data_IF_076629626352
#
_entry.id   IF_076629626352
#
_cell.length_a   1.000
_cell.length_b   1.000
_cell.length_c   1.000
_cell.angle_alpha   90.00
_cell.angle_beta   90.00
_cell.angle_gamma   90.00
#
_symmetry.space_group_name_H-M   'P 1'
#
loop_
_entity.id
_entity.type
_entity.pdbx_description
1 polymer ?
#
# COMPACT_ATOMS: atom_id res chain seq x y z
N UNK A 1 8.91 -15.42 1.80
CA UNK A 1 7.77 -15.54 2.78
C UNK A 1 7.49 -14.69 3.89
N UNK A 2 6.13 -13.80 3.48
CA UNK A 2 6.17 -12.56 4.49
C UNK A 2 4.80 -12.93 5.34
N UNK A 3 5.00 -12.94 6.77
CA UNK A 3 3.76 -13.60 7.56
C UNK A 3 3.94 -12.46 8.64
N UNK A 4 2.25 -11.34 8.43
CA UNK A 4 2.47 -10.76 9.72
C UNK A 4 0.48 -10.56 9.86
N UNK A 5 0.15 -11.00 10.81
CA UNK A 5 -0.82 -11.06 11.54
C UNK A 5 -1.32 -9.75 12.62
N UNK A 6 -1.91 -8.92 11.60
CA UNK A 6 -1.74 -7.82 12.54
C UNK A 6 -3.17 -7.70 14.03
N UNK A 7 -3.92 -8.38 13.80
CA UNK A 7 -5.31 -8.60 14.86
C UNK A 7 -4.38 -8.97 16.24
N UNK A 8 -3.89 -10.79 15.83
CA UNK A 8 -2.92 -10.97 16.32
C UNK A 8 -1.78 -10.42 17.21
N UNK A 9 -1.13 -9.31 16.28
CA UNK A 9 0.35 -8.87 17.12
C UNK A 9 -0.19 -7.74 17.84
N UNK A 10 -1.70 -7.03 17.58
CA UNK A 10 -2.24 -6.36 18.57
C UNK A 10 -2.57 -7.14 19.54
N UNK A 11 -3.18 -8.32 19.61
CA UNK A 11 -3.74 -8.42 20.86
C UNK A 11 -3.24 -9.13 21.97
N UNK A 12 -1.79 -9.50 21.16
CA UNK A 12 -0.44 -9.98 22.36
C UNK A 12 0.22 -9.04 22.66
N UNK A 13 -0.14 -7.43 22.33
CA UNK A 13 0.20 -6.65 23.08
C UNK A 13 -0.90 -5.95 24.17
N UNK A 14 -1.97 -5.93 23.65
CA UNK A 14 -3.12 -5.86 24.90
C UNK A 14 -3.93 -4.46 24.13
N UNK A 15 -4.00 -4.59 23.10
CA UNK A 15 -4.51 -3.24 22.18
C UNK A 15 -5.39 -4.20 21.82
N UNK A 16 -6.22 -4.71 21.65
CA UNK A 16 -7.51 -6.23 21.53
C UNK A 16 -8.87 -4.78 21.65
N UNK A 17 -9.81 -4.26 20.62
CA UNK A 17 -10.54 -3.24 20.36
C UNK A 17 -11.46 -3.59 21.44
N UNK A 18 -11.69 -4.78 21.80
CA UNK A 18 -12.68 -5.28 22.40
C UNK A 18 -12.85 -5.63 23.48
N UNK A 19 -11.30 -5.19 24.41
CA UNK A 19 -10.67 -5.27 25.64
C UNK A 19 -10.95 -4.11 26.52
N UNK A 20 -12.03 -3.31 27.88
CA UNK A 20 -12.33 -2.80 28.68
C UNK A 20 -10.72 -1.95 28.71
N UNK A 21 -9.83 -2.65 29.19
CA UNK A 21 -8.70 -2.24 29.90
C UNK A 21 -7.11 -2.48 28.78
N UNK A 22 -7.83 -2.03 27.30
CA UNK A 22 -7.13 -2.19 26.21
C UNK A 22 -5.31 -1.15 26.74
N UNK A 23 -4.33 -1.37 26.25
CA UNK A 23 -3.01 -0.76 25.71
C UNK A 23 -3.75 0.07 24.31
N UNK A 24 -2.95 1.20 24.54
CA UNK A 24 -2.82 1.89 23.35
C UNK A 24 -1.70 1.28 22.40
N UNK A 25 -2.83 0.97 21.14
CA UNK A 25 -1.58 -0.04 20.56
C UNK A 25 -0.22 1.26 20.04
N UNK A 26 0.57 0.28 19.75
CA UNK A 26 2.09 0.37 19.18
C UNK A 26 2.12 1.47 17.63
N UNK A 27 1.43 0.79 17.04
CA UNK A 27 1.44 1.23 15.13
C UNK A 27 0.19 0.53 15.20
N UNK A 28 -0.45 1.51 13.89
CA UNK A 28 -1.12 0.54 12.59
C UNK A 28 -3.05 0.06 13.68
N UNK A 29 -3.28 0.54 14.29
CA UNK A 29 -4.50 0.12 15.52
C UNK A 29 -5.61 0.00 14.40
N UNK A 30 -5.68 0.53 13.28
CA UNK A 30 -6.76 0.91 12.66
C UNK A 30 -6.84 -0.34 11.72
N UNK A 31 -5.75 -1.18 11.44
CA UNK A 31 -5.72 -1.91 10.70
C UNK A 31 -5.98 -3.49 10.71
N UNK A 32 -6.72 -3.76 12.10
CA UNK A 32 -7.05 -5.41 12.61
C UNK A 32 -7.34 -6.11 11.59
N UNK A 33 -7.95 -5.63 10.65
CA UNK A 33 -8.08 -6.75 9.12
C UNK A 33 -6.98 -7.75 8.54
N UNK A 34 -5.69 -6.42 8.94
CA UNK A 34 -4.78 -6.89 7.77
C UNK A 34 -4.49 -8.25 7.87
N UNK A 35 -4.11 -8.81 7.41
CA UNK A 35 -3.32 -10.16 6.87
C UNK A 35 -1.99 -10.34 5.79
N UNK A 36 -1.14 -10.66 6.69
CA UNK A 36 0.06 -10.62 5.28
C UNK A 36 0.47 -12.33 4.76
N UNK A 37 0.08 -12.80 4.42
CA UNK A 37 1.19 -14.49 4.16
C UNK A 37 1.17 -15.10 2.66
N UNK A 38 2.12 -14.15 1.54
CA UNK A 38 2.18 -14.43 0.94
C UNK A 38 3.70 -14.07 0.55
N UNK A 39 4.35 -14.74 -0.87
CA UNK A 39 5.47 -14.40 -1.21
C UNK A 39 5.91 -12.76 -1.46
N UNK A 40 6.31 -11.69 -0.61
CA UNK A 40 6.05 -10.51 -1.33
C UNK A 40 7.60 -10.14 -2.10
N UNK A 41 7.88 -9.74 -2.47
CA UNK A 41 8.99 -8.91 -3.51
C UNK A 41 9.47 -7.49 -2.31
N UNK A 42 10.67 -7.74 -2.13
CA UNK A 42 11.11 -6.40 -0.83
C UNK A 42 12.04 -6.00 -1.66
N UNK A 43 11.58 -4.43 -1.37
CA UNK A 43 12.73 -3.28 -1.69
C UNK A 43 14.67 -3.99 -1.29
N UNK A 44 15.10 -4.05 -0.04
CA UNK A 44 15.76 -4.55 0.10
C UNK A 44 16.12 -5.92 0.83
N UNK A 45 16.66 -7.00 0.82
CA UNK A 45 16.83 -7.79 2.02
C UNK A 45 17.05 -7.37 3.43
N UNK A 46 18.32 -6.56 3.89
CA UNK A 46 18.54 -5.94 5.39
C UNK A 46 18.37 -4.92 5.30
N UNK A 47 18.43 -3.64 5.14
CA UNK A 47 17.49 -2.57 5.34
C UNK A 47 16.45 -2.25 5.49
N UNK A 48 15.44 -2.48 4.45
CA UNK A 48 13.78 -3.00 4.41
C UNK A 48 13.33 -4.20 4.48
N UNK A 49 13.42 -5.09 5.22
CA UNK A 49 13.40 -6.63 4.93
C UNK A 49 11.69 -6.46 5.76
N UNK A 50 10.88 -5.72 5.22
CA UNK A 50 9.27 -5.44 4.80
C UNK A 50 8.99 -4.74 3.75
N UNK A 51 7.97 -5.11 3.13
CA UNK A 51 7.39 -4.43 1.92
C UNK A 51 7.20 -3.12 1.86
N UNK A 52 7.26 -2.14 1.34
CA UNK A 52 6.79 -0.82 0.46
C UNK A 52 5.78 -1.11 -0.02
N UNK A 53 4.48 -0.79 -0.23
CA UNK A 53 3.46 -0.96 -1.59
C UNK A 53 3.97 0.17 -2.84
N UNK A 54 4.76 1.22 -2.41
CA UNK A 54 5.19 1.81 -3.83
C UNK A 54 6.23 1.28 -4.94
N UNK A 55 7.13 1.30 -4.03
CA UNK A 55 8.25 0.27 -4.08
C UNK A 55 7.67 -1.03 -4.86
N UNK A 56 6.45 -1.52 -4.53
CA UNK A 56 6.43 -3.08 -5.09
C UNK A 56 5.59 -2.84 -6.63
N UNK A 57 5.32 -1.44 -6.34
CA UNK A 57 4.39 -1.11 -7.77
C UNK A 57 5.47 -0.74 -9.26
N UNK A 58 6.93 0.21 -8.55
CA UNK A 58 7.97 0.03 -8.97
C UNK A 58 8.77 -0.98 -9.59
N UNK A 59 8.70 -2.25 -8.75
CA UNK A 59 9.27 -3.71 -8.91
C UNK A 59 8.53 -4.70 -9.77
N UNK A 60 7.11 -4.09 -9.99
CA UNK A 60 6.17 -5.10 -10.62
C UNK A 60 6.41 -4.81 -12.35
N UNK A 61 6.93 -3.81 -12.66
CA UNK A 61 7.36 -3.50 -13.99
C UNK A 61 8.59 -4.62 -14.41
N UNK A 62 9.68 -4.61 -13.48
CA UNK A 62 10.77 -5.09 -13.69
C UNK A 62 10.76 -6.94 -13.85
N UNK A 63 9.86 -7.02 -12.68
CA UNK A 63 8.77 -8.57 -12.45
C UNK A 63 8.41 -9.10 -13.47
N UNK A 64 7.96 -8.20 -14.76
CA UNK A 64 6.63 -8.23 -15.30
C UNK A 64 7.73 -8.90 -17.07
N UNK A 65 8.72 -8.51 -16.74
CA UNK A 65 9.50 -8.35 -17.71
C UNK A 65 10.36 -10.13 -17.82
N UNK A 66 10.15 -10.40 -16.79
CA UNK A 66 10.77 -11.87 -16.37
C UNK A 66 9.75 -13.20 -16.21
N UNK A 67 8.65 -12.73 -15.28
CA UNK A 67 7.60 -13.61 -15.02
C UNK A 67 6.24 -12.87 -15.18
N UNK A 68 5.71 -12.58 -16.32
CA UNK A 68 4.26 -11.66 -16.27
C UNK A 68 3.34 -11.95 -15.03
N UNK A 69 3.00 -13.29 -14.53
CA UNK A 69 2.10 -13.54 -13.60
C UNK A 69 2.07 -13.64 -12.23
N UNK A 70 3.75 -13.49 -12.20
CA UNK A 70 3.97 -13.08 -10.61
C UNK A 70 3.97 -12.23 -10.26
N UNK A 71 4.69 -10.69 -11.38
CA UNK A 71 4.46 -9.47 -11.67
C UNK A 71 2.87 -9.05 -11.63
N UNK A 72 2.09 -9.46 -12.16
CA UNK A 72 0.29 -9.47 -11.98
C UNK A 72 -0.05 -9.35 -10.52
N UNK A 73 0.75 -10.98 -9.91
CA UNK A 73 0.15 -11.13 -8.70
C UNK A 73 0.96 -10.36 -6.98
N UNK A 74 2.33 -10.03 -7.98
CA UNK A 74 2.79 -9.20 -6.57
C UNK A 74 1.49 -7.61 -6.76
N UNK A 75 1.35 -6.78 -7.68
CA UNK A 75 0.85 -5.76 -7.52
C UNK A 75 -0.74 -5.99 -7.04
N UNK A 76 -1.81 -7.52 -7.27
CA UNK A 76 -2.40 -7.96 -7.13
C UNK A 76 -2.87 -7.80 -5.31
N UNK A 77 -1.57 -8.19 -4.40
CA UNK A 77 -1.46 -8.22 -3.14
C UNK A 77 -1.99 -7.21 -2.53
N UNK A 78 -1.51 -5.97 -3.05
CA UNK A 78 -1.65 -4.64 -2.16
C UNK A 78 -3.55 -4.44 -2.38
N UNK A 79 -3.90 -4.88 -3.69
CA UNK A 79 -5.34 -4.88 -3.67
C UNK A 79 -6.26 -5.54 -2.93
N UNK A 80 -5.87 -6.80 -2.64
CA UNK A 80 -6.62 -7.81 -2.07
C UNK A 80 -7.58 -7.16 -0.71
N UNK A 81 -8.56 -8.12 -0.41
CA UNK A 81 -9.39 -8.10 0.81
C UNK A 81 -8.33 -8.12 2.19
N UNK A 82 -7.38 -8.87 2.08
CA UNK A 82 -6.51 -8.73 3.48
C UNK A 82 -5.70 -7.80 3.59
N UNK A 83 -5.10 -7.13 2.67
CA UNK A 83 -3.92 -5.99 2.74
C UNK A 83 -4.94 -5.08 2.64
N UNK A 84 -5.51 -4.45 1.67
CA UNK A 84 -6.65 -2.99 1.60
C UNK A 84 -7.66 -3.06 2.33
N UNK A 85 -7.43 -1.79 2.91
CA UNK A 85 -8.29 -1.11 3.74
C UNK A 85 -9.70 -0.93 3.62
N UNK A 86 -10.54 -1.59 4.15
CA UNK A 86 -11.84 -0.88 3.76
C UNK A 86 -12.34 -0.31 3.47
N UNK A 87 -11.84 0.87 3.76
CA UNK A 87 -11.96 2.23 3.29
C UNK A 87 -11.26 3.10 1.84
N UNK A 88 -10.47 1.94 1.14
CA UNK A 88 -9.78 2.28 -0.18
C UNK A 88 -8.47 2.22 -0.04
N UNK A 89 -7.55 2.74 1.35
CA UNK A 89 -6.75 2.55 1.48
C UNK A 89 -5.76 1.82 1.27
N UNK A 90 -4.78 2.16 0.90
CA UNK A 90 -3.29 0.88 0.16
C UNK A 90 -2.75 1.38 1.43
N UNK A 91 -2.25 0.19 1.99
CA UNK A 91 -1.44 -0.07 3.05
C UNK A 91 0.28 0.58 2.58
N UNK A 92 0.80 1.45 3.15
CA UNK A 92 2.39 1.98 3.00
C UNK A 92 3.10 0.95 2.83
N UNK A 93 3.54 0.47 4.24
CA UNK A 93 4.46 -0.11 4.85
C UNK A 93 3.72 -0.20 6.13
N UNK A 94 4.83 -1.86 6.75
CA UNK A 94 4.89 -2.14 7.95
C UNK A 94 4.69 -1.31 9.29
N UNK A 95 5.61 -0.73 8.92
CA UNK A 95 5.71 0.47 10.41
C UNK A 95 4.46 1.27 10.74
N UNK A 96 3.68 1.74 9.26
CA UNK A 96 2.58 2.63 9.13
C UNK A 96 2.07 2.33 8.03
N UNK A 97 1.13 1.48 8.22
CA UNK A 97 0.39 1.28 6.74
C UNK A 97 -1.00 2.27 7.01
N UNK A 98 -1.40 3.02 7.33
CA UNK A 98 -1.79 4.51 7.58
C UNK A 98 -1.25 5.38 6.82
N UNK A 99 0.05 5.86 6.86
CA UNK A 99 0.78 6.71 5.99
C UNK A 99 0.41 6.57 4.60
N UNK A 100 0.53 7.87 3.70
CA UNK A 100 0.31 7.97 2.50
C UNK A 100 1.73 7.66 1.83
N UNK A 101 1.94 7.07 1.02
CA UNK A 101 3.13 7.05 -0.28
C UNK A 101 2.86 7.60 -1.81
N UNK A 102 3.24 7.94 -2.88
CA UNK A 102 2.52 8.43 -3.73
C UNK A 102 1.75 7.23 -4.91
N UNK A 103 0.63 7.55 -5.20
CA UNK A 103 -0.02 6.73 -5.53
C UNK A 103 -0.12 5.92 -6.95
N UNK A 104 1.11 5.71 -6.90
CA UNK A 104 1.60 5.00 -8.29
C UNK A 104 1.01 3.47 -9.06
N UNK A 105 0.43 3.25 -7.99
CA UNK A 105 -0.41 2.06 -8.07
C UNK A 105 -1.28 1.87 -9.79
N UNK A 106 -1.85 2.88 -9.85
CA UNK A 106 -2.86 2.75 -10.83
C UNK A 106 -1.95 2.86 -12.52
N UNK A 107 -0.94 3.74 -12.06
CA UNK A 107 0.07 3.50 -13.41
C UNK A 107 0.71 2.07 -13.35
N UNK A 108 1.23 1.70 -12.42
CA UNK A 108 1.82 0.25 -12.50
C UNK A 108 0.96 -0.73 -13.34
N UNK A 109 -0.58 -0.53 -12.65
CA UNK A 109 -1.44 -1.25 -13.51
C UNK A 109 -1.56 -1.42 -14.55
N UNK A 110 -1.36 -0.24 -15.04
CA UNK A 110 -2.28 0.28 -17.06
C UNK A 110 -0.44 -0.13 -17.87
N UNK A 111 0.84 -0.07 -17.16
CA UNK A 111 2.01 -0.41 -17.79
C UNK A 111 2.23 -1.99 -17.96
N UNK A 112 1.46 -3.08 -16.49
CA UNK A 112 1.83 -3.77 -16.60
C UNK A 112 0.87 -4.73 -17.54
N UNK A 113 0.00 -4.18 -18.08
CA UNK A 113 -1.05 -4.61 -19.12
C UNK A 113 -0.51 -4.28 -20.46
N UNK A 114 -0.29 -2.66 -20.58
CA UNK A 114 0.44 -3.00 -22.13
C UNK A 114 1.52 -3.37 -22.08
N UNK A 115 2.36 -3.96 -21.44
CA UNK A 115 3.80 -4.70 -21.74
C UNK A 115 3.06 -6.13 -21.76
N UNK A 116 2.58 -6.52 -21.00
CA UNK A 116 1.60 -8.12 -21.14
C UNK A 116 1.00 -8.02 -22.44
N UNK A 117 0.50 -7.42 -22.97
CA UNK A 117 -0.55 -7.57 -24.28
C UNK A 117 0.62 -7.38 -25.35
N UNK A 118 1.49 -6.15 -25.07
CA UNK A 118 2.94 -5.67 -26.02
C UNK A 118 3.62 -7.44 -26.43
N UNK A 119 3.87 -8.14 -25.52
CA UNK A 119 4.73 -9.65 -25.41
C UNK A 119 4.04 -10.72 -25.78
N UNK A 120 2.54 -10.85 -25.28
CA UNK A 120 1.61 -11.90 -25.53
C UNK A 120 0.30 -11.32 -26.79
N UNK A 121 0.44 -10.44 -27.25
CA UNK A 121 -0.64 -9.58 -28.45
C UNK A 121 -1.73 -9.72 -28.21
N UNK A 122 -2.58 -10.37 -27.15
CA UNK A 122 -3.41 -9.86 -25.78
C UNK A 122 -2.93 -9.78 -24.62
N UNK A 123 -4.00 -8.90 -23.90
CA UNK A 123 -3.90 -8.20 -22.69
C UNK A 123 -4.66 -9.08 -21.79
N UNK A 124 -4.00 -9.30 -21.07
CA UNK A 124 -5.16 -10.12 -19.29
C UNK A 124 -6.17 -8.35 -19.12
N UNK A 125 -7.38 -8.79 -19.53
CA UNK A 125 -8.74 -7.82 -19.18
C UNK A 125 -9.13 -8.48 -18.21
N UNK A 126 -9.45 -8.95 -17.72
CA UNK A 126 -9.92 -9.80 -16.53
C UNK A 126 -8.98 -9.13 -15.01
N UNK A 127 -7.99 -9.44 -15.39
CA UNK A 127 -6.66 -9.07 -14.60
C UNK A 127 -6.77 -7.24 -14.08
N UNK A 128 -7.46 -6.37 -15.20
CA UNK A 128 -7.25 -5.04 -15.59
C UNK A 128 -8.59 -4.70 -14.59
N UNK A 129 -9.65 -5.14 -14.83
CA UNK A 129 -10.29 -4.96 -14.35
C UNK A 129 -11.11 -5.43 -13.25
N UNK A 130 -10.28 -6.50 -12.54
CA UNK A 130 -10.04 -6.52 -10.81
C UNK A 130 -9.24 -5.64 -10.59
N UNK A 131 -8.60 -5.18 -10.62
CA UNK A 131 -7.17 -4.00 -10.06
C UNK A 131 -8.07 -2.76 -10.71
N UNK A 132 -9.04 -2.44 -11.45
CA UNK A 132 -9.13 -1.40 -12.00
C UNK A 132 -10.43 -0.94 -10.82
N UNK A 133 -11.23 -1.99 -10.26
CA UNK A 133 -12.00 -1.73 -9.29
C UNK A 133 -11.64 -1.61 -8.15
N UNK A 134 -10.31 -1.93 -7.38
CA UNK A 134 -9.95 -1.64 -6.56
C UNK A 134 -9.63 -0.48 -6.48
N UNK A 135 -8.64 -0.37 -7.45
CA UNK A 135 -8.51 0.84 -7.76
C UNK A 135 -9.28 2.09 -7.88
N UNK A 136 -10.20 2.00 -8.03
CA UNK A 136 -11.30 2.96 -7.90
C UNK A 136 -11.75 3.50 -6.18
N UNK A 137 -11.50 2.20 -5.77
CA UNK A 137 -11.96 2.26 -3.71
C UNK A 137 -11.11 3.01 -3.29
N UNK A 138 -10.03 2.84 -4.40
CA UNK A 138 -8.71 3.61 -3.36
C UNK A 138 -8.27 5.22 -4.21
N UNK A 139 -8.83 5.50 -5.04
CA UNK A 139 -9.21 7.14 -5.72
C UNK A 139 -10.62 7.49 -4.82
N UNK A 140 -11.25 7.03 -4.56
CA UNK A 140 -12.23 7.44 -3.93
C UNK A 140 -11.50 7.97 -2.07
N UNK A 141 -11.02 6.96 -1.92
CA UNK A 141 -10.21 7.35 -0.67
C UNK A 141 -9.65 8.64 -0.46
N UNK A 142 -8.95 8.76 -1.92
CA UNK A 142 -7.76 9.76 -2.26
C UNK A 142 -8.18 11.15 -2.32
N UNK A 143 -9.92 11.12 -3.09
CA UNK A 143 -10.48 12.50 -3.28
C UNK A 143 -11.36 12.89 -1.33
N UNK A 144 -11.80 11.76 -0.71
CA UNK A 144 -12.66 12.34 -0.30
C UNK A 144 -11.74 12.24 1.66
N UNK A 145 -10.34 12.00 1.44
CA UNK A 145 -9.45 12.21 2.94
C UNK A 145 -8.19 12.60 2.68
N UNK A 146 -7.83 13.07 1.16
CA UNK A 146 -6.48 14.00 1.06
C UNK A 146 -6.58 14.74 0.33
N UNK A 147 -8.32 15.29 -0.51
CA UNK A 147 -8.30 16.44 -1.01
C UNK A 147 -9.78 17.12 -0.08
N UNK A 148 -9.39 17.37 1.15
CA UNK A 148 -10.64 17.58 1.96
C UNK A 148 -11.38 18.58 1.38
N UNK A 149 -10.83 19.85 0.45
CA UNK A 149 -11.30 21.05 0.07
C UNK A 149 -11.71 21.01 -1.81
N UNK A 150 -11.80 19.89 -2.06
CA UNK A 150 -12.07 19.83 -3.09
C UNK A 150 -11.05 20.89 -4.17
N UNK A 151 -9.70 20.68 -4.28
CA UNK A 151 -8.89 21.56 -4.84
C UNK A 151 -7.93 21.10 -5.66
N UNK A 152 -8.49 19.32 -6.30
CA UNK A 152 -7.33 18.43 -6.83
C UNK A 152 -6.07 18.86 -6.23
N UNK A 153 -5.51 18.94 -4.92
CA UNK A 153 -4.04 19.11 -4.57
C UNK A 153 -4.42 18.07 -3.03
N UNK A 154 -3.72 17.18 -3.11
CA UNK A 154 -3.77 15.97 -2.33
C UNK A 154 -2.92 16.37 -1.11
N UNK A 155 -3.04 15.80 0.14
CA UNK A 155 -2.32 16.66 1.16
C UNK A 155 -1.84 15.27 1.74
N UNK A 156 -0.66 15.52 2.51
CA UNK A 156 0.07 14.59 3.28
C UNK A 156 0.67 13.53 3.03
N UNK A 157 1.38 12.87 3.65
CA UNK A 157 1.95 11.80 2.97
C UNK A 157 3.82 11.82 3.49
N UNK A 158 4.35 10.69 3.41
CA UNK A 158 5.67 10.12 2.87
C UNK A 158 6.02 10.35 1.13
N UNK A 159 6.66 11.57 0.55
CA UNK A 159 6.81 11.26 -0.65
C UNK A 159 8.10 10.67 -1.16
N UNK A 160 8.67 9.82 -0.23
CA UNK A 160 10.08 8.61 -0.70
C UNK A 160 11.02 9.62 -1.02
N UNK A 161 11.38 10.67 -0.18
CA UNK A 161 12.23 11.82 0.34
C UNK A 161 12.76 12.30 1.33
N UNK A 162 12.91 11.19 1.53
CA UNK A 162 13.48 11.45 3.57
C UNK A 162 13.41 12.52 4.08
N UNK A 163 14.33 13.48 3.42
CA UNK A 163 15.71 14.21 3.66
C UNK A 163 15.79 16.11 2.77
N UNK A 164 14.51 15.99 1.89
CA UNK A 164 14.28 17.13 1.11
C UNK A 164 13.99 18.40 1.83
N UNK A 165 13.55 18.36 2.72
CA UNK A 165 13.30 18.80 4.09
C UNK A 165 14.13 19.26 5.08
N UNK A 166 14.06 20.74 5.55
CA UNK A 166 14.59 20.90 7.18
C UNK A 166 14.04 20.61 8.71
N UNK A 167 13.02 20.32 8.14
CA UNK A 167 12.10 19.88 9.24
C UNK A 167 11.28 19.09 9.02
N UNK A 168 10.64 17.85 9.19
CA UNK A 168 9.69 16.58 9.36
C UNK A 168 8.47 17.63 9.07
N UNK A 169 7.90 16.98 7.39
CA UNK A 169 6.81 18.00 7.00
C UNK A 169 5.41 16.86 7.38
N UNK A 170 5.13 15.90 8.01
CA UNK A 170 4.31 15.21 8.90
C UNK A 170 4.15 15.65 9.93
N UNK A 171 5.20 16.00 10.53
CA UNK A 171 4.96 16.75 12.24
C UNK A 171 4.53 18.10 12.06
N UNK A 172 3.88 19.03 13.19
CA UNK A 172 3.60 20.29 13.44
C UNK A 172 4.76 20.62 13.68
N UNK A 173 5.03 21.58 12.81
CA UNK A 173 6.56 22.87 12.52
C UNK A 173 6.61 23.19 13.95
N UNK A 174 8.27 23.46 14.45
CA UNK A 174 8.82 24.10 15.50
C UNK A 174 7.93 25.48 15.69
N UNK A 175 7.85 26.15 15.04
CA UNK A 175 7.32 27.68 15.56
C UNK A 175 5.64 27.57 15.65
N UNK A 176 5.20 26.69 15.38
CA UNK A 176 3.49 26.62 15.53
C UNK A 176 3.08 26.75 14.45
#
# INVERSE_FOLDING_TARGET
>A
FYHYDVDKWLEERGSDPFKPIRKAAPRNEHWHHMYNGDVISMPDKWEYPWYAAWDLAFHVLALTLVDTDFGKQQLKLMLRERYLHPNGQIPAYEWNFGDVNPPVHAWSTIFTYRLDKAQGGEGDREWLKSCFQKLLLNFTWWVNRKDRFGKNVFEGGFLGLDNIGVFDRSAPLPTG
#
